data_IF_138381146610
#
_entry.id   IF_138381146610
#
_cell.length_a   1.000
_cell.length_b   1.000
_cell.length_c   1.000
_cell.angle_alpha   90.00
_cell.angle_beta   90.00
_cell.angle_gamma   90.00
#
_symmetry.space_group_name_H-M   'P 1'
#
loop_
_entity.id
_entity.type
_entity.pdbx_description
1 polymer ?
#
# COMPACT_ATOMS: atom_id res chain seq x y z
N UNK A 1 -1.15 -27.84 28.88
CA UNK A 1 -1.92 -26.96 27.93
C UNK A 1 -1.37 -25.65 27.64
N UNK A 2 -0.81 -25.39 26.63
CA UNK A 2 -0.24 -24.12 26.43
C UNK A 2 -1.20 -22.43 26.31
N UNK A 3 -0.87 -22.07 27.10
CA UNK A 3 -1.92 -20.79 27.05
C UNK A 3 -1.72 -19.91 25.63
N UNK A 4 -0.85 -20.16 24.99
CA UNK A 4 -0.28 -19.08 23.63
C UNK A 4 -1.24 -19.51 22.17
N UNK A 5 -2.32 -19.98 22.31
CA UNK A 5 -2.95 -20.43 21.16
C UNK A 5 -4.09 -19.07 21.59
N UNK A 6 -4.09 -17.87 21.58
CA UNK A 6 -5.16 -17.26 21.44
C UNK A 6 -4.89 -16.34 20.48
N UNK A 7 -5.26 -16.21 19.47
CA UNK A 7 -5.35 -15.31 18.57
C UNK A 7 -5.35 -13.99 18.59
N UNK A 8 -4.28 -13.29 18.35
CA UNK A 8 -4.09 -11.85 18.47
C UNK A 8 -5.12 -11.27 18.08
N UNK A 9 -6.09 -10.17 19.34
CA UNK A 9 -6.68 -9.36 18.66
C UNK A 9 -7.42 -9.04 17.10
N UNK A 10 -5.88 -8.46 16.97
CA UNK A 10 -5.74 -7.91 15.64
C UNK A 10 -6.29 -8.96 14.43
N UNK A 11 -5.50 -10.25 14.54
CA UNK A 11 -6.02 -11.02 13.64
C UNK A 11 -7.21 -11.67 13.59
N UNK A 12 -7.81 -11.84 14.18
CA UNK A 12 -9.35 -12.04 14.58
C UNK A 12 -10.17 -11.29 13.68
N UNK A 13 -9.64 -9.53 14.37
CA UNK A 13 -10.53 -8.64 13.24
C UNK A 13 -9.85 -8.39 12.08
N UNK A 14 -9.04 -8.52 12.00
CA UNK A 14 -8.18 -9.01 10.23
C UNK A 14 -9.11 -9.82 9.34
N UNK A 15 -9.25 -11.41 9.73
CA UNK A 15 -10.39 -12.37 9.09
C UNK A 15 -11.72 -12.23 9.44
N UNK A 16 -12.18 -11.48 10.42
CA UNK A 16 -13.68 -11.34 10.05
C UNK A 16 -13.94 -9.72 9.21
N UNK A 17 -13.08 -8.58 8.92
CA UNK A 17 -13.06 -8.02 7.88
C UNK A 17 -12.95 -8.57 6.78
N UNK A 18 -12.21 -9.36 6.57
CA UNK A 18 -11.59 -10.13 5.39
C UNK A 18 -12.99 -10.81 4.61
N UNK A 19 -13.46 -11.87 5.57
CA UNK A 19 -14.71 -12.40 5.26
C UNK A 19 -15.94 -11.62 5.21
N UNK A 20 -16.06 -10.25 5.83
CA UNK A 20 -17.35 -9.28 6.06
C UNK A 20 -17.27 -8.80 4.28
N UNK A 21 -16.33 -8.31 4.24
CA UNK A 21 -15.91 -7.54 2.61
C UNK A 21 -15.92 -8.68 1.64
N UNK A 22 -15.08 -9.70 1.48
CA UNK A 22 -15.45 -10.88 0.52
C UNK A 22 -17.34 -11.37 0.05
N UNK A 23 -17.93 -11.72 1.73
CA UNK A 23 -19.16 -12.30 1.64
C UNK A 23 -20.15 -11.01 1.01
N UNK A 24 -19.88 -9.55 1.70
CA UNK A 24 -20.63 -8.68 0.50
C UNK A 24 -20.39 -8.41 -0.81
N UNK A 25 -19.27 -7.99 -1.04
CA UNK A 25 -18.90 -7.77 -2.33
C UNK A 25 -19.06 -9.06 -3.28
N UNK A 26 -18.45 -10.03 -2.91
CA UNK A 26 -19.54 -11.19 -4.22
C UNK A 26 -20.49 -11.23 -3.66
N UNK A 27 -21.72 -10.84 -3.00
CA UNK A 27 -23.16 -11.42 -2.90
C UNK A 27 -23.51 -10.18 -3.90
N UNK A 28 -23.11 -8.82 -4.03
CA UNK A 28 -23.33 -8.06 -4.63
C UNK A 28 -23.07 -7.94 -6.05
N UNK A 29 -22.02 -8.45 -6.32
CA UNK A 29 -21.42 -9.13 -7.54
C UNK A 29 -22.30 -10.23 -7.98
N UNK A 30 -22.73 -11.04 -7.56
CA UNK A 30 -23.93 -11.69 -7.92
C UNK A 30 -25.06 -11.14 -8.39
N UNK A 31 -25.69 -9.91 -7.66
CA UNK A 31 -26.77 -9.20 -8.23
C UNK A 31 -26.78 -8.50 -9.14
N UNK A 32 -25.07 -7.85 -9.42
CA UNK A 32 -24.86 -7.71 -10.38
C UNK A 32 -24.87 -8.23 -11.90
N UNK A 33 -24.62 -9.32 -11.75
CA UNK A 33 -24.68 -10.44 -12.68
C UNK A 33 -25.81 -10.48 -13.36
N UNK A 34 -27.31 -10.07 -12.47
CA UNK A 34 -28.84 -10.45 -12.92
C UNK A 34 -29.29 -9.14 -13.27
N UNK A 35 -28.34 -8.02 -13.65
CA UNK A 35 -28.76 -6.90 -14.52
C UNK A 35 -28.48 -5.88 -13.04
N UNK A 36 -28.53 -5.84 -11.52
CA UNK A 36 -29.31 -4.70 -11.13
C UNK A 36 -28.14 -3.80 -10.90
N UNK A 37 -27.19 -3.30 -10.91
CA UNK A 37 -26.28 -2.59 -10.74
C UNK A 37 -25.33 -1.48 -12.15
N UNK A 38 -24.79 -0.36 -11.94
CA UNK A 38 -24.13 0.52 -12.60
C UNK A 38 -22.61 0.26 -12.71
N UNK A 39 -22.18 0.74 -13.39
CA UNK A 39 -20.55 0.43 -14.05
C UNK A 39 -19.78 0.97 -12.73
N UNK A 40 -20.58 2.05 -11.90
CA UNK A 40 -19.46 2.65 -10.74
C UNK A 40 -19.70 1.38 -9.42
N UNK A 41 -21.02 1.27 -9.53
CA UNK A 41 -21.23 0.11 -8.53
C UNK A 41 -20.54 -0.87 -8.32
N UNK A 42 -20.18 -1.78 -9.51
CA UNK A 42 -19.18 -2.62 -10.14
C UNK A 42 -17.55 -2.66 -9.69
N UNK A 43 -17.35 -1.53 -9.78
CA UNK A 43 -15.76 -1.31 -9.44
C UNK A 43 -15.65 -1.32 -7.73
N UNK A 44 -16.31 -0.95 -7.31
CA UNK A 44 -16.80 -0.61 -5.60
C UNK A 44 -16.49 -1.95 -5.06
N UNK A 45 -17.51 -3.12 -5.45
CA UNK A 45 -17.46 -4.73 -5.24
C UNK A 45 -16.10 -5.13 -5.57
N UNK A 46 -15.83 -4.96 -6.43
CA UNK A 46 -14.64 -5.44 -6.91
C UNK A 46 -13.33 -5.30 -6.39
N UNK A 47 -13.30 -4.15 -5.52
CA UNK A 47 -11.89 -3.49 -5.02
C UNK A 47 -12.54 -3.81 -3.98
N UNK A 48 -13.80 -4.01 -2.89
CA UNK A 48 -13.73 -4.81 -1.80
C UNK A 48 -13.48 -6.66 -1.37
N UNK A 49 -13.82 -7.15 -2.84
CA UNK A 49 -13.57 -8.64 -2.91
C UNK A 49 -12.03 -8.53 -2.86
N UNK A 50 -11.45 -7.66 -3.66
CA UNK A 50 -9.79 -7.83 -3.72
C UNK A 50 -9.02 -7.06 -2.53
N UNK A 51 -9.80 -6.33 -1.80
CA UNK A 51 -9.29 -5.99 -0.26
C UNK A 51 -9.42 -6.75 1.08
N UNK A 52 -10.82 -7.20 0.90
CA UNK A 52 -11.14 -8.61 1.95
C UNK A 52 -10.06 -9.98 1.32
N UNK A 53 -10.63 -10.17 0.18
CA UNK A 53 -8.58 -11.46 -0.51
C UNK A 53 -7.70 -11.00 0.36
N UNK A 54 -6.81 -9.65 0.31
CA UNK A 54 -5.68 -9.64 0.88
C UNK A 54 -5.93 -9.50 2.54
N UNK A 55 -6.95 -9.19 3.21
CA UNK A 55 -6.86 -9.50 4.71
C UNK A 55 -7.14 -10.80 5.04
N UNK A 56 -7.61 -11.69 3.74
CA UNK A 56 -7.68 -13.00 3.98
C UNK A 56 -5.97 -13.93 4.06
N UNK A 57 -5.42 -13.05 3.05
CA UNK A 57 -3.97 -13.80 2.47
C UNK A 57 -3.19 -14.24 3.80
N UNK A 58 -2.58 -15.30 4.25
CA UNK A 58 -1.45 -15.03 5.18
C UNK A 58 -0.16 -14.51 4.84
N UNK A 59 -0.03 -13.84 3.42
CA UNK A 59 1.19 -13.18 3.82
C UNK A 59 1.21 -12.05 4.43
N UNK A 60 2.60 -11.52 5.47
CA UNK A 60 2.66 -10.55 6.04
C UNK A 60 3.15 -9.73 5.05
N UNK A 61 2.54 -9.49 4.59
CA UNK A 61 3.13 -7.96 3.85
C UNK A 61 4.24 -6.73 4.68
N UNK A 62 5.47 -7.04 4.51
CA UNK A 62 6.30 -5.85 4.91
C UNK A 62 6.86 -4.45 4.00
N UNK A 63 5.77 -3.69 4.14
CA UNK A 63 5.74 -2.81 3.17
C UNK A 63 7.08 -1.98 3.83
N UNK A 64 7.83 -1.39 2.39
CA UNK A 64 8.65 -0.33 3.30
C UNK A 64 8.01 0.84 3.21
N UNK A 65 8.90 2.00 4.24
CA UNK A 65 8.46 3.08 4.39
C UNK A 65 7.72 4.06 3.19
N UNK A 66 8.33 4.18 2.34
CA UNK A 66 7.58 4.76 0.99
C UNK A 66 6.66 4.10 0.54
N UNK A 67 6.33 2.51 0.73
CA UNK A 67 5.44 1.79 0.34
C UNK A 67 3.99 2.45 1.72
N UNK A 68 4.23 2.33 2.48
CA UNK A 68 3.27 3.01 3.37
C UNK A 68 2.97 4.41 3.28
N UNK A 69 3.92 5.10 2.94
CA UNK A 69 3.38 6.82 2.92
C UNK A 69 2.25 6.66 1.43
N UNK A 70 2.30 5.99 0.41
CA UNK A 70 2.14 5.89 -0.87
C UNK A 70 0.98 5.41 -0.27
N UNK A 71 0.36 4.40 0.17
CA UNK A 71 -0.76 3.59 0.13
C UNK A 71 -1.89 4.40 1.56
N UNK A 72 -1.24 4.73 2.56
CA UNK A 72 -1.93 6.12 2.87
C UNK A 72 -2.26 7.72 2.56
N UNK A 73 -1.24 7.48 1.66
CA UNK A 73 -1.17 8.92 1.07
C UNK A 73 -2.47 8.52 -0.42
N UNK A 74 -2.06 7.63 -1.00
CA UNK A 74 -3.59 7.43 -1.50
C UNK A 74 -5.49 7.30 -0.93
N UNK A 75 -5.17 6.56 0.02
CA UNK A 75 -6.21 7.09 0.87
C UNK A 75 -6.91 8.25 0.74
N UNK A 76 -6.24 8.86 1.83
CA UNK A 76 -6.40 9.93 1.89
C UNK A 76 -6.45 11.25 0.73
N UNK A 77 -5.75 10.87 -0.41
CA UNK A 77 -6.10 11.73 -1.74
C UNK A 77 -7.23 11.58 -2.38
N UNK A 78 -7.99 10.24 -2.04
CA UNK A 78 -9.03 9.62 -2.49
C UNK A 78 -10.23 10.42 -2.01
N UNK A 79 -9.90 10.30 -0.73
CA UNK A 79 -11.19 11.06 -0.01
C UNK A 79 -11.32 12.75 0.22
N UNK A 80 -10.01 13.12 -0.01
CA UNK A 80 -10.00 14.76 -0.42
C UNK A 80 -10.68 14.36 -2.28
N UNK A 81 -10.28 13.75 -3.26
CA UNK A 81 -10.69 13.56 -4.21
C UNK A 81 -12.77 13.08 -4.33
N UNK A 82 -12.92 12.76 -3.61
CA UNK A 82 -14.03 12.38 -3.44
C UNK A 82 -15.09 13.76 -2.88
N UNK A 83 -14.18 14.81 -2.74
CA UNK A 83 -15.26 16.10 -2.54
C UNK A 83 -15.16 16.96 -3.76
N UNK A 84 -15.05 15.99 -4.91
CA UNK A 84 -15.14 16.98 -5.97
C UNK A 84 -16.65 16.39 -6.80
N UNK A 85 -17.03 17.23 -7.54
CA UNK A 85 -19.12 17.68 -7.73
C UNK A 85 -18.81 16.24 -8.73
N UNK A 86 -20.11 15.35 -8.27
CA UNK A 86 -20.72 14.29 -9.19
C UNK A 86 -21.84 14.24 -10.03
N UNK A 87 -21.94 14.31 -11.33
CA UNK A 87 -23.36 14.04 -12.38
C UNK A 87 -24.08 12.63 -11.97
N UNK A 88 -23.66 11.91 -10.73
CA UNK A 88 -24.30 10.75 -10.84
C UNK A 88 -25.51 10.58 -10.37
N UNK A 89 -26.63 10.68 -10.69
CA UNK A 89 -27.83 10.70 -10.08
C UNK A 89 -28.03 9.48 -9.33
N UNK A 90 -27.60 8.38 -9.00
CA UNK A 90 -27.86 7.65 -7.84
C UNK A 90 -27.57 7.98 -6.51
N UNK A 91 -28.65 8.45 -5.50
CA UNK A 91 -28.62 8.70 -4.27
C UNK A 91 -28.48 10.31 -4.05
N UNK A 92 -29.13 10.77 -3.06
CA UNK A 92 -29.61 12.06 -2.83
C UNK A 92 -29.79 12.83 -4.21
N UNK A 93 -31.06 11.85 -4.57
CA UNK A 93 -31.64 12.65 -6.01
C UNK A 93 -32.14 14.26 -5.38
N UNK A 94 -32.58 14.63 -4.68
CA UNK A 94 -33.23 16.34 -3.73
C UNK A 94 -31.99 17.22 -3.62
N UNK A 95 -30.80 16.90 -3.87
CA UNK A 95 -29.71 17.48 -3.72
C UNK A 95 -29.13 18.29 -5.03
N UNK A 96 -28.77 19.31 -5.32
CA UNK A 96 -28.27 19.18 -6.59
C UNK A 96 -27.03 19.88 -6.71
N UNK A 97 -26.18 19.55 -5.84
CA UNK A 97 -24.92 19.09 -6.07
C UNK A 97 -24.58 18.30 -4.58
N UNK A 98 -23.70 17.48 -5.22
CA UNK A 98 -23.47 15.95 -4.41
C UNK A 98 -22.10 16.08 -4.76
N UNK A 99 -21.57 15.04 -3.73
CA UNK A 99 -20.02 14.96 -3.45
C UNK A 99 -19.64 13.25 -3.11
N UNK A 100 -18.88 12.49 -3.55
CA UNK A 100 -18.54 11.22 -3.08
C UNK A 100 -18.19 10.42 -4.18
N UNK A 101 -16.98 9.28 -4.04
CA UNK A 101 -17.22 8.68 -4.92
C UNK A 101 -16.70 7.08 -4.29
N UNK A 102 -17.48 6.15 -4.09
CA UNK A 102 -18.53 5.62 -5.65
C UNK A 102 -20.30 6.61 -5.19
N UNK A 103 -19.91 6.71 -3.71
CA UNK A 103 -21.54 6.99 -3.15
C UNK A 103 -21.32 8.02 -3.02
N UNK A 104 -22.60 9.51 -3.63
CA UNK A 104 -22.32 10.75 -2.69
C UNK A 104 -22.79 10.58 -0.99
N UNK A 105 -21.76 11.23 -0.91
CA UNK A 105 -22.02 10.69 0.79
C UNK A 105 -22.14 12.46 1.59
N UNK A 106 -22.32 13.88 0.40
CA UNK A 106 -22.63 14.72 0.82
C UNK A 106 -23.15 15.57 -0.27
N UNK A 107 -24.47 16.29 0.04
CA UNK A 107 -25.22 17.15 -0.78
C UNK A 107 -25.21 18.38 -0.08
N UNK A 108 -25.15 18.88 -1.03
CA UNK A 108 -25.15 20.46 -1.25
C UNK A 108 -26.37 21.13 -1.66
N UNK A 109 -27.34 22.70 -1.66
CA UNK A 109 -27.88 23.64 -2.18
C UNK A 109 -29.67 23.05 -2.10
N UNK A 110 -30.05 22.56 -0.55
CA UNK A 110 -30.88 22.37 0.14
C UNK A 110 -31.66 23.50 1.14
N UNK A 111 -30.59 24.61 1.44
CA UNK A 111 -30.71 25.24 3.12
C UNK A 111 -30.12 24.39 4.13
N UNK A 112 -29.22 23.65 3.75
CA UNK A 112 -28.08 22.78 4.74
C UNK A 112 -27.15 21.60 4.02
N UNK A 113 -26.14 21.93 4.37
CA UNK A 113 -25.25 20.49 4.04
C UNK A 113 -26.08 19.21 5.00
N UNK A 114 -26.08 18.16 4.06
CA UNK A 114 -26.42 17.32 4.51
C UNK A 114 -25.46 15.84 4.14
N UNK A 115 -24.97 15.25 5.25
CA UNK A 115 -23.83 14.10 5.12
C UNK A 115 -24.97 13.15 5.41
N UNK A 116 -24.88 11.59 4.40
CA UNK A 116 -25.09 10.67 4.89
C UNK A 116 -24.32 9.45 5.66
N UNK A 117 -24.32 9.25 6.44
CA UNK A 117 -23.29 8.61 7.16
C UNK A 117 -23.21 7.27 6.58
N UNK A 118 -24.22 6.75 6.11
CA UNK A 118 -24.04 5.35 5.73
C UNK A 118 -23.21 5.45 4.30
N UNK A 119 -23.33 6.56 3.42
CA UNK A 119 -22.50 6.29 1.82
C UNK A 119 -21.14 6.99 2.63
N UNK A 120 -20.71 7.89 3.82
CA UNK A 120 -19.49 7.83 4.09
C UNK A 120 -18.78 7.04 4.55
N UNK A 121 -19.28 6.00 5.41
CA UNK A 121 -18.56 5.15 5.45
C UNK A 121 -18.50 3.62 4.89
N UNK A 122 -18.91 4.14 3.38
CA UNK A 122 -18.68 3.29 2.32
C UNK A 122 -17.59 3.55 1.88
N UNK A 123 -17.94 4.97 1.47
CA UNK A 123 -16.24 5.81 0.43
C UNK A 123 -15.12 5.32 1.30
N UNK A 124 -14.88 5.61 2.82
CA UNK A 124 -13.66 5.22 3.85
C UNK A 124 -13.18 4.06 3.35
N UNK A 125 -14.50 2.88 3.61
CA UNK A 125 -14.23 1.65 3.45
C UNK A 125 -13.67 1.46 1.74
N UNK A 126 -13.74 1.75 0.85
CA UNK A 126 -13.15 1.84 -0.49
C UNK A 126 -11.66 2.23 -0.32
N UNK A 127 -11.68 3.49 0.23
CA UNK A 127 -10.45 4.38 -0.15
C UNK A 127 -9.75 3.57 0.60
N UNK A 128 -9.78 2.82 1.79
CA UNK A 128 -9.02 1.64 2.58
C UNK A 128 -8.66 0.72 2.07
N UNK A 129 -9.38 -0.01 1.17
CA UNK A 129 -8.92 -0.74 0.68
C UNK A 129 -8.24 -0.68 -0.69
N UNK A 130 -8.46 0.35 -1.45
CA UNK A 130 -8.25 0.93 -1.96
C UNK A 130 -5.87 1.27 -2.43
N UNK A 131 -6.46 2.10 -1.24
CA UNK A 131 -4.84 1.95 -0.43
C UNK A 131 -4.19 0.98 0.12
N UNK A 132 -4.58 -0.29 1.07
CA UNK A 132 -4.47 -1.48 1.15
C UNK A 132 -4.32 -1.94 -0.37
N UNK A 133 -4.81 -2.29 -1.00
CA UNK A 133 -4.07 -2.87 -2.88
C UNK A 133 -3.00 -2.22 -2.92
N UNK A 134 -3.03 -0.69 -3.20
CA UNK A 134 -1.58 -0.15 -3.74
C UNK A 134 -0.50 -0.38 -2.65
N UNK A 135 -0.70 -0.81 -1.19
CA UNK A 135 0.49 -0.92 -0.85
C UNK A 135 0.68 -2.40 -0.68
N UNK A 136 -0.32 -3.36 -1.13
CA UNK A 136 0.10 -4.84 -1.50
C UNK A 136 0.96 -5.17 -2.85
N UNK A 137 0.59 -4.04 -3.48
CA UNK A 137 1.41 -4.21 -4.84
C UNK A 137 2.60 -3.38 -5.03
N UNK A 138 3.49 -2.58 -4.23
CA UNK A 138 4.37 -2.39 -3.82
C UNK A 138 5.24 -3.35 -3.26
N UNK A 139 4.94 -3.64 -2.14
CA UNK A 139 5.22 -4.67 -1.17
C UNK A 139 5.57 -6.44 -1.95
N UNK A 140 4.66 -6.57 -2.99
CA UNK A 140 4.84 -7.32 -4.05
C UNK A 140 6.25 -7.03 -5.47
N UNK A 141 5.62 -5.82 -5.13
CA UNK A 141 6.93 -5.46 -6.53
C UNK A 141 8.36 -5.33 -5.88
N UNK A 142 8.61 -4.69 -4.38
CA UNK A 142 9.84 -5.04 -4.12
C UNK A 142 10.16 -6.28 -3.75
N UNK A 143 9.25 -7.24 -2.92
CA UNK A 143 9.46 -8.44 -2.72
C UNK A 143 10.10 -9.34 -3.86
N UNK A 144 10.17 -8.72 -5.47
CA UNK A 144 10.12 -9.31 -7.00
C UNK A 144 11.66 -8.73 -7.27
N UNK A 145 12.17 -7.36 -7.01
CA UNK A 145 13.41 -6.69 -7.23
C UNK A 145 14.41 -7.17 -6.39
N UNK A 146 15.57 -7.66 -7.40
CA UNK A 146 16.71 -8.24 -6.57
C UNK A 146 17.46 -7.45 -6.12
N UNK A 147 17.82 -6.41 -6.84
CA UNK A 147 18.77 -5.50 -6.28
C UNK A 147 19.08 -5.05 -4.74
N UNK A 148 17.67 -5.08 -4.27
CA UNK A 148 18.15 -4.25 -2.74
C UNK A 148 18.43 -5.33 -1.69
N UNK A 149 19.00 -6.32 -2.08
CA UNK A 149 19.47 -7.74 -1.56
C UNK A 149 21.02 -8.02 -1.14
N UNK A 150 21.58 -7.02 -2.09
CA UNK A 150 23.14 -7.21 -1.87
C UNK A 150 23.41 -5.91 -0.89
N UNK A 151 23.74 -6.07 0.02
CA UNK A 151 24.86 -5.10 1.27
C UNK A 151 25.67 -4.88 -0.09
N UNK A 152 26.21 -3.93 0.05
CA UNK A 152 26.78 -3.63 -1.21
C UNK A 152 28.22 -3.42 0.75
N UNK A 153 29.08 -4.03 0.13
CA UNK A 153 30.03 -4.47 1.34
C UNK A 153 30.63 -3.11 1.06
N UNK A 154 30.32 -1.91 1.92
CA UNK A 154 31.26 -0.83 1.60
C UNK A 154 32.31 -1.05 2.78
N UNK A 155 32.95 -1.54 3.70
CA UNK A 155 33.88 -2.13 4.50
C UNK A 155 35.02 -2.58 3.56
N UNK A 156 34.88 -2.96 2.16
CA UNK A 156 36.05 -3.43 1.66
C UNK A 156 36.47 -1.95 0.86
N UNK A 157 35.76 -1.07 0.38
CA UNK A 157 36.26 0.01 -0.35
C UNK A 157 36.77 1.15 1.01
N UNK A 158 37.24 0.95 2.11
CA UNK A 158 37.71 1.85 2.90
C UNK A 158 39.36 2.04 2.67
N UNK A 159 40.19 1.32 1.73
CA UNK A 159 41.57 0.99 1.58
C UNK A 159 42.44 1.57 0.59
N UNK A 160 41.82 2.29 -0.37
CA UNK A 160 42.25 2.61 -1.81
C UNK A 160 43.01 4.42 -1.92
N UNK A 161 43.02 4.86 -0.78
CA UNK A 161 43.72 6.37 -0.64
C UNK A 161 45.04 5.62 -0.50
N UNK A 162 45.52 5.41 -1.69
CA UNK A 162 47.04 5.49 -2.01
C UNK A 162 48.05 6.80 -1.16
N UNK A 163 48.82 6.52 0.26
CA UNK A 163 49.47 8.12 0.47
C UNK A 163 50.88 7.29 -0.21
N UNK A 164 51.33 7.98 -1.29
CA UNK A 164 52.63 7.85 -1.75
C UNK A 164 53.11 8.42 -0.79
N UNK A 165 54.20 7.52 -0.07
CA UNK A 165 55.32 8.03 0.66
C UNK A 165 56.43 7.95 0.10
N UNK A 166 57.18 9.38 -0.13
CA UNK A 166 58.61 9.67 -0.10
C UNK A 166 58.97 9.86 1.45
N UNK A 167 59.74 9.52 1.27
CA UNK A 167 60.61 9.70 2.59
C UNK A 167 60.80 8.08 3.62
N UNK A 168 61.87 7.88 3.63
CA UNK A 168 62.90 7.67 4.45
C UNK A 168 63.78 6.46 4.54
N UNK A 169 65.28 6.55 4.02
CA UNK A 169 65.94 5.81 4.70
C UNK A 169 65.92 4.10 5.04
N UNK A 170 67.31 3.54 4.78
CA UNK A 170 68.71 3.59 4.93
C UNK A 170 69.12 2.34 5.37
N UNK A 171 70.27 2.22 4.35
CA UNK A 171 71.68 1.11 4.55
C UNK A 171 71.16 -0.42 3.94
N UNK A 172 71.46 -0.44 2.28
CA UNK A 172 72.37 -1.71 1.82
C UNK A 172 73.44 -1.43 1.60
N UNK A 173 74.50 -1.56 1.84
CA UNK A 173 75.81 -1.35 2.01
C UNK A 173 76.27 -3.10 2.53
N UNK A 174 76.53 -3.68 1.05
CA UNK A 174 76.87 -5.02 1.04
C UNK A 174 76.48 -6.47 0.17
N UNK A 175 75.65 -5.95 -0.22
CA UNK A 175 75.19 -7.41 -1.24
C UNK A 175 75.34 -7.17 -2.66
N UNK A 176 77.17 -7.93 -2.16
CA UNK A 176 78.16 -7.83 -3.41
C UNK A 176 77.10 -9.40 -4.23
N UNK A 177 76.26 -9.22 -5.22
CA UNK A 177 75.68 -10.39 -6.01
C UNK A 177 76.68 -9.89 -7.42
N UNK A 178 77.67 -11.58 -7.38
CA UNK A 178 78.81 -11.30 -8.16
C UNK A 178 78.18 -11.25 -10.11
N UNK A 179 79.20 -10.68 -11.27
CA UNK A 179 78.77 -10.06 -11.85
C UNK A 179 78.81 -11.56 -12.73
N UNK A 180 77.99 -11.61 -14.15
CA UNK A 180 78.28 -11.61 -15.59
C UNK A 180 79.59 -12.23 -16.09
N UNK A 181 80.15 -13.08 -16.14
CA UNK A 181 80.55 -13.74 -17.17
C UNK A 181 81.57 -14.70 -16.52
#
# INVERSE_FOLDING_TARGET
>A
MNAELWPSIPAVLRVMAGWFLVGVGLLNLAASADGGLTDTFLVFHVVLVAGGVLLLMRRRLIPSRPGILVGTGLTLAGMVATMLPTTTRCCMADYPERYGFPYPFLGLGGGSPHVDVKYLVADLIFWACAGLLVLAAIALVEALLPERRTPVDLTRYGGHAEPRTTDTAEDRTGENVGGLT
#
